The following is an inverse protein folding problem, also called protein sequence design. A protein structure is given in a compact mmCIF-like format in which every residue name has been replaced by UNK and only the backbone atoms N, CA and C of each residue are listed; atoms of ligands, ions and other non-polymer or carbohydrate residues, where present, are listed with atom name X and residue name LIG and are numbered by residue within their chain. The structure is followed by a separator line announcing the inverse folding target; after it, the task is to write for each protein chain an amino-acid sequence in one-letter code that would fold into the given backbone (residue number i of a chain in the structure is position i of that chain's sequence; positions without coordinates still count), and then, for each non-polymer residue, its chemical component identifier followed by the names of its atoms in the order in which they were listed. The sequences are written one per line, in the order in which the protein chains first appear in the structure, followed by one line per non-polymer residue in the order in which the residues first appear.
data_IF_277163317381
#
_entry.id   IF_277163317381
#
_cell.length_a   1.000
_cell.length_b   1.000
_cell.length_c   1.000
_cell.angle_alpha   90.00
_cell.angle_beta   90.00
_cell.angle_gamma   90.00
#
_symmetry.space_group_name_H-M   'P 1'
#
loop_
_entity.id
_entity.type
_entity.pdbx_description
1 polymer ?
#
# COMPACT_ATOMS: atom_id res chain seq x y z
N UNK A 1 31.64 -50.64 -16.25
CA UNK A 1 31.49 -49.50 -16.97
C UNK A 1 30.12 -49.21 -16.42
N UNK A 2 30.04 -47.75 -16.04
CA UNK A 2 28.65 -47.25 -15.87
C UNK A 2 28.49 -46.14 -15.31
N UNK A 3 28.62 -44.90 -16.05
CA UNK A 3 29.09 -43.72 -15.63
C UNK A 3 28.37 -42.82 -14.84
N UNK A 4 28.34 -41.98 -13.53
CA UNK A 4 27.62 -41.32 -12.67
C UNK A 4 27.45 -40.03 -13.52
N UNK A 5 25.70 -40.22 -13.60
CA UNK A 5 25.21 -38.55 -14.15
C UNK A 5 24.92 -38.09 -13.27
N UNK A 6 25.83 -36.95 -13.26
CA UNK A 6 26.09 -36.07 -12.30
C UNK A 6 25.09 -35.23 -12.30
N UNK A 7 23.76 -35.19 -11.82
CA UNK A 7 22.88 -34.23 -11.86
C UNK A 7 23.02 -33.08 -11.52
N UNK A 8 23.66 -31.92 -11.75
CA UNK A 8 23.91 -30.42 -10.86
C UNK A 8 22.63 -29.97 -10.66
N UNK A 9 21.69 -29.87 -9.78
CA UNK A 9 20.43 -28.94 -8.95
C UNK A 9 20.96 -27.82 -9.18
N UNK A 10 20.94 -27.21 -9.85
CA UNK A 10 21.02 -25.65 -9.96
C UNK A 10 19.81 -25.17 -9.48
N UNK A 11 20.47 -24.42 -7.92
CA UNK A 11 20.17 -24.18 -7.00
C UNK A 11 19.69 -22.31 -7.44
N UNK A 12 18.31 -22.10 -7.98
CA UNK A 12 17.74 -20.88 -8.21
C UNK A 12 17.05 -19.86 -7.35
N UNK A 13 18.02 -19.46 -6.30
CA UNK A 13 17.63 -18.28 -5.47
C UNK A 13 16.92 -17.39 -6.03
N UNK A 14 15.24 -17.84 -6.01
CA UNK A 14 14.22 -16.22 -6.38
C UNK A 14 14.04 -15.42 -4.90
N UNK A 15 15.31 -14.70 -5.31
CA UNK A 15 14.68 -12.68 -4.50
C UNK A 15 13.50 -12.59 -4.73
N UNK A 16 12.34 -12.80 -3.57
CA UNK A 16 11.25 -11.88 -3.77
C UNK A 16 11.42 -10.82 -2.93
N UNK A 17 11.63 -10.11 -4.02
CA UNK A 17 11.71 -8.36 -3.76
C UNK A 17 10.06 -8.27 -2.85
N UNK A 18 9.93 -7.98 -1.91
CA UNK A 18 8.73 -7.76 -1.32
C UNK A 18 8.61 -5.99 -1.32
N UNK A 19 8.09 -5.54 -2.12
CA UNK A 19 7.57 -4.50 -2.43
C UNK A 19 6.69 -3.60 -0.77
N UNK A 20 7.89 -3.09 -0.26
CA UNK A 20 7.28 -2.50 1.23
C UNK A 20 6.28 -1.34 0.87
N UNK A 21 4.96 -1.54 0.71
CA UNK A 21 4.14 -0.31 0.11
C UNK A 21 4.38 0.56 1.61
N UNK A 22 5.26 1.33 1.72
CA UNK A 22 5.38 2.36 2.73
C UNK A 22 4.06 3.52 2.56
N UNK A 23 3.57 3.38 3.55
CA UNK A 23 2.39 3.88 3.48
C UNK A 23 2.66 5.68 3.42
N UNK A 24 3.22 6.22 2.21
CA UNK A 24 3.58 7.51 2.21
C UNK A 24 2.32 8.62 2.81
N UNK A 25 2.33 9.39 3.67
CA UNK A 25 2.11 10.30 4.48
C UNK A 25 2.20 11.70 3.49
N UNK A 26 0.75 11.85 2.42
CA UNK A 26 0.54 12.60 1.77
C UNK A 26 0.14 13.80 2.90
N UNK A 27 1.27 15.30 2.07
CA UNK A 27 0.79 16.46 2.39
C UNK A 27 -0.67 17.27 2.27
N UNK A 28 -0.89 16.82 0.57
CA UNK A 28 -2.42 17.11 0.19
C UNK A 28 -3.04 15.88 0.12
N UNK A 29 -4.54 16.43 -0.47
CA UNK A 29 -5.47 15.40 -1.24
C UNK A 29 -4.84 14.42 -2.38
N UNK A 30 -5.39 13.13 -2.49
CA UNK A 30 -5.06 13.13 -3.93
C UNK A 30 -6.46 13.68 -4.81
N UNK A 31 -6.74 13.71 -5.94
CA UNK A 31 -7.79 14.49 -6.56
C UNK A 31 -8.98 12.98 -6.82
N UNK A 32 -9.96 13.63 -6.74
CA UNK A 32 -11.60 12.82 -7.39
C UNK A 32 -11.08 11.72 -7.99
N UNK A 33 -11.29 10.86 -7.75
CA UNK A 33 -11.19 9.27 -8.65
C UNK A 33 -9.49 8.97 -8.82
N UNK A 34 -8.13 9.53 -8.34
CA UNK A 34 -6.99 9.21 -7.96
C UNK A 34 -6.79 7.93 -7.39
N UNK A 35 -7.71 7.37 -6.76
CA UNK A 35 -7.81 6.40 -5.74
C UNK A 35 -8.38 5.31 -6.38
N UNK A 36 -7.90 4.11 -6.50
CA UNK A 36 -8.67 2.96 -6.63
C UNK A 36 -9.80 2.13 -5.16
N UNK A 37 -10.80 1.22 -6.00
CA UNK A 37 -11.52 0.35 -4.70
C UNK A 37 -10.81 0.61 -3.90
N UNK A 38 -10.93 0.68 -2.43
CA UNK A 38 -10.35 -0.22 -1.41
C UNK A 38 -9.15 0.97 -1.03
N UNK A 39 -8.14 1.20 -1.95
CA UNK A 39 -7.42 2.06 -2.10
C UNK A 39 -6.81 2.82 -0.74
N UNK A 40 -5.85 2.43 0.37
CA UNK A 40 -6.00 3.86 1.40
C UNK A 40 -4.40 4.19 1.25
N UNK A 41 -4.52 5.49 1.72
CA UNK A 41 -4.05 6.63 1.54
C UNK A 41 -4.27 7.06 2.78
N UNK A 42 -2.66 7.90 3.07
CA UNK A 42 -2.81 8.93 4.69
C UNK A 42 -2.80 10.00 4.25
N UNK A 43 -3.15 11.60 4.95
CA UNK A 43 -2.76 12.49 4.38
C UNK A 43 -2.92 13.61 5.71
N UNK A 44 -1.62 14.26 6.05
CA UNK A 44 -0.86 14.68 6.87
C UNK A 44 -1.89 16.49 6.64
N UNK A 45 -2.64 16.87 6.62
CA UNK A 45 -3.09 18.45 6.09
C UNK A 45 -3.53 19.25 7.37
N UNK A 46 -3.46 18.75 8.28
CA UNK A 46 -3.90 19.40 9.72
C UNK A 46 -5.86 19.95 9.68
N UNK A 47 -5.85 19.38 8.55
CA UNK A 47 -7.38 18.91 8.91
C UNK A 47 -8.09 18.05 10.71
N UNK A 48 -7.11 17.00 11.03
CA UNK A 48 -7.56 16.47 11.94
C UNK A 48 -6.99 17.01 13.21
N UNK A 49 -7.47 16.40 14.61
CA UNK A 49 -7.17 16.93 15.90
C UNK A 49 -5.58 16.49 15.37
N UNK A 50 -4.51 17.23 16.56
CA UNK A 50 -3.65 16.56 17.20
C UNK A 50 -3.19 15.33 17.45
N UNK A 51 -1.91 14.99 16.53
CA UNK A 51 -1.47 13.42 16.77
C UNK A 51 -2.62 12.56 15.69
N UNK A 52 -3.83 13.11 15.12
CA UNK A 52 -4.54 12.50 13.84
C UNK A 52 -3.97 12.78 12.62
N UNK A 53 -4.23 11.67 11.37
CA UNK A 53 -4.34 12.40 10.05
C UNK A 53 -5.21 12.21 9.47
N UNK A 54 -5.65 12.25 8.31
CA UNK A 54 -6.99 11.26 7.95
C UNK A 54 -6.29 10.37 6.80
N UNK A 55 -7.23 9.34 7.04
CA UNK A 55 -7.01 7.87 6.46
C UNK A 55 -8.13 8.29 5.44
N UNK A 56 -8.09 8.27 4.27
CA UNK A 56 -8.96 8.00 3.05
C UNK A 56 -8.50 6.90 2.20
N UNK A 57 -9.91 6.41 1.98
CA UNK A 57 -10.00 5.00 1.46
C UNK A 57 -11.30 5.11 0.19
N UNK A 58 -10.20 4.99 -0.77
CA UNK A 58 -10.70 4.79 -2.56
C UNK A 58 -12.02 4.26 -2.41
N UNK A 59 -13.52 4.76 -2.99
CA UNK A 59 -14.88 4.16 -3.43
C UNK A 59 -14.59 4.05 -4.51
N UNK A 60 -16.41 3.19 -4.99
CA UNK A 60 -15.65 2.95 -6.56
C UNK A 60 -17.52 3.55 -7.48
N UNK A 61 -17.17 5.02 -7.57
CA UNK A 61 -18.43 5.57 -8.20
C UNK A 61 -18.76 5.12 -9.36
N UNK A 62 -18.46 3.79 -10.29
CA UNK A 62 -18.89 3.18 -11.07
C UNK A 62 -19.84 2.07 -10.75
N UNK A 63 -19.80 1.74 -8.81
CA UNK A 63 -20.83 1.12 -8.03
C UNK A 63 -21.79 1.94 -7.18
N UNK A 64 -21.49 3.26 -7.22
CA UNK A 64 -22.08 4.55 -6.48
C UNK A 64 -21.64 4.08 -5.14
N UNK A 65 -20.32 3.75 -4.54
CA UNK A 65 -19.51 3.66 -3.30
C UNK A 65 -18.71 4.53 -3.22
N UNK A 66 -19.26 5.33 -2.56
CA UNK A 66 -18.79 7.11 -2.05
C UNK A 66 -16.81 6.65 -1.71
N UNK A 67 -15.88 7.84 -1.62
CA UNK A 67 -14.59 7.44 -0.71
C UNK A 67 -15.35 7.36 0.68
N UNK A 68 -14.51 7.14 1.39
CA UNK A 68 -14.65 7.18 2.83
C UNK A 68 -13.55 7.63 3.50
N UNK A 69 -13.87 9.13 4.23
CA UNK A 69 -12.60 9.90 5.16
C UNK A 69 -12.74 9.63 6.36
N UNK A 70 -11.79 9.34 7.43
CA UNK A 70 -11.80 9.11 8.95
C UNK A 70 -10.56 9.75 9.55
N UNK A 71 -10.55 10.87 10.62
CA UNK A 71 -9.27 10.77 11.25
C UNK A 71 -9.07 9.56 11.68
N UNK A 72 -7.42 9.30 12.21
CA UNK A 72 -7.22 8.13 12.65
C UNK A 72 -6.10 8.54 13.39
N UNK A 73 -5.47 7.70 14.44
CA UNK A 73 -4.17 7.94 14.72
C UNK A 73 -2.99 7.65 13.83
N UNK A 74 -2.05 8.59 13.94
CA UNK A 74 -1.18 8.48 12.65
C UNK A 74 -0.30 7.23 12.99
N UNK A 75 -0.38 6.48 11.44
CA UNK A 75 0.19 5.57 11.72
C UNK A 75 1.34 5.09 12.09
N UNK A 76 2.18 4.65 12.97
CA UNK A 76 3.46 4.41 13.84
C UNK A 76 4.44 3.79 12.36
N UNK A 77 4.65 4.37 11.40
CA UNK A 77 5.33 3.97 10.39
C UNK A 77 6.48 3.84 10.20
N UNK A 78 7.87 3.77 11.32
CA UNK A 78 9.31 3.88 11.47
C UNK A 78 9.38 5.35 11.33
#
# INVERSE_FOLDING_TARGET
MGKPLLCIALLTVTTIASAQQANEILKVEPANLALRKGQVVYVDDGKCPAGEIRKITGGNQSAGVKRQVECVKRPEGR
#
